data_IF_835743261462
#
_entry.id   IF_835743261462
#
_cell.length_a   1.000
_cell.length_b   1.000
_cell.length_c   1.000
_cell.angle_alpha   90.00
_cell.angle_beta   90.00
_cell.angle_gamma   90.00
#
_symmetry.space_group_name_H-M   'P 1'
#
loop_
_entity.id
_entity.type
_entity.pdbx_description
1 polymer ?
#
# COMPACT_ATOMS: atom_id res chain seq x y z
N UNK A 1 10.44 -21.04 17.56
CA UNK A 1 9.06 -20.48 17.91
C UNK A 1 8.34 -19.54 16.65
N UNK A 2 7.05 -19.39 16.45
CA UNK A 2 6.42 -18.55 15.94
C UNK A 2 6.77 -16.70 16.23
N UNK A 3 7.40 -16.34 15.85
CA UNK A 3 7.81 -14.78 16.54
C UNK A 3 6.96 -13.42 15.30
N UNK A 4 6.41 -12.85 15.79
CA UNK A 4 6.05 -11.26 15.68
C UNK A 4 6.89 -10.41 15.61
N UNK A 5 7.24 -9.79 14.63
CA UNK A 5 8.07 -8.29 14.62
C UNK A 5 7.52 -7.40 13.83
N UNK A 6 7.45 -5.67 14.43
CA UNK A 6 7.28 -4.39 13.21
C UNK A 6 8.64 -4.18 12.92
N UNK A 7 8.68 -3.93 11.42
CA UNK A 7 10.55 -3.75 11.58
C UNK A 7 9.88 -2.43 10.26
N UNK A 8 10.69 -1.60 9.79
CA UNK A 8 10.49 -1.00 8.58
C UNK A 8 9.93 -1.66 6.99
N UNK A 9 9.73 -0.92 6.68
CA UNK A 9 9.38 -1.60 5.24
C UNK A 9 10.92 -2.20 4.03
N UNK A 10 10.24 -2.90 3.15
CA UNK A 10 11.64 -3.35 2.44
C UNK A 10 10.64 -3.29 0.96
N UNK A 11 11.60 -3.02 0.17
CA UNK A 11 10.41 -3.06 -1.38
C UNK A 11 9.84 -4.54 -1.82
N UNK A 12 10.59 -5.18 -1.17
CA UNK A 12 10.30 -6.90 -1.37
C UNK A 12 9.00 -7.19 -0.44
N UNK A 13 8.40 -6.18 0.21
CA UNK A 13 6.94 -6.17 0.78
C UNK A 13 5.71 -5.55 0.54
N UNK A 14 6.46 -4.94 -1.08
CA UNK A 14 5.04 -4.31 -1.91
C UNK A 14 3.83 -5.00 -2.24
N UNK A 15 4.29 -6.19 -2.76
CA UNK A 15 3.38 -7.58 -2.65
C UNK A 15 2.30 -7.55 -1.84
N UNK A 16 2.61 -7.59 -0.57
CA UNK A 16 2.18 -7.94 0.47
C UNK A 16 1.34 -6.77 1.25
N UNK A 17 1.72 -5.61 0.85
CA UNK A 17 0.68 -4.58 0.85
C UNK A 17 -0.61 -4.27 0.15
N UNK A 18 -0.24 -4.49 -1.47
CA UNK A 18 -1.72 -4.92 -2.12
C UNK A 18 -2.33 -5.82 -1.51
N UNK A 19 -2.08 -6.92 -1.47
CA UNK A 19 -2.42 -8.13 -0.78
C UNK A 19 -3.25 -8.06 0.55
N UNK A 20 -2.76 -7.16 1.41
CA UNK A 20 -3.35 -6.61 2.06
C UNK A 20 -4.12 -5.55 2.37
N UNK A 21 -3.80 -5.01 1.51
CA UNK A 21 -5.21 -3.80 1.71
C UNK A 21 -6.02 -4.44 0.63
N UNK A 22 -6.27 -5.00 -0.56
CA UNK A 22 -7.29 -5.64 -0.97
C UNK A 22 -8.13 -6.56 -0.14
N UNK A 23 -7.46 -7.40 1.09
CA UNK A 23 -7.92 -8.02 2.35
C UNK A 23 -8.78 -7.69 3.36
N UNK A 24 -8.76 -6.08 3.21
CA UNK A 24 -9.00 -5.03 4.28
C UNK A 24 -9.73 -4.23 3.37
N UNK A 25 -9.95 -4.23 2.26
CA UNK A 25 -10.66 -2.87 1.75
C UNK A 25 -12.18 -2.67 1.88
N UNK A 26 -12.89 -3.15 2.08
CA UNK A 26 -14.09 -3.26 2.43
C UNK A 26 -14.46 -2.95 3.85
N UNK A 27 -14.16 -1.71 4.27
CA UNK A 27 -14.62 -1.60 5.99
C UNK A 27 -13.78 -2.23 6.73
N UNK A 28 -12.54 -2.80 6.21
CA UNK A 28 -11.69 -3.74 7.12
C UNK A 28 -11.95 -5.28 6.50
N UNK A 29 -13.47 -5.61 6.04
CA UNK A 29 -13.39 -7.05 4.98
C UNK A 29 -12.71 -7.00 4.21
N UNK A 30 -12.52 -8.18 3.25
CA UNK A 30 -12.11 -8.66 1.98
C UNK A 30 -13.27 -7.80 0.87
N UNK A 31 -12.35 -6.82 -0.18
CA UNK A 31 -12.70 -6.42 -1.20
C UNK A 31 -12.48 -6.51 -2.52
N UNK A 32 -12.00 -8.46 -2.64
CA UNK A 32 -12.18 -8.90 -3.76
C UNK A 32 -13.06 -8.81 -4.37
N UNK A 33 -14.40 -8.71 -4.11
CA UNK A 33 -15.45 -8.74 -4.39
C UNK A 33 -15.85 -7.58 -5.18
N UNK A 34 -15.01 -6.49 -4.90
CA UNK A 34 -15.44 -5.20 -5.27
C UNK A 34 -14.52 -4.71 -6.54
N UNK A 35 -13.62 -5.33 -6.54
CA UNK A 35 -12.25 -4.77 -7.46
C UNK A 35 -12.20 -6.05 -8.79
N UNK A 36 -12.11 -5.38 -10.13
CA UNK A 36 -11.59 -6.75 -11.11
C UNK A 36 -10.53 -6.40 -11.57
N UNK A 37 -9.50 -5.55 -11.34
CA UNK A 37 -8.19 -5.48 -10.76
C UNK A 37 -7.65 -5.70 -9.37
N UNK A 38 -7.17 -6.30 -8.78
CA UNK A 38 -6.68 -6.28 -7.30
C UNK A 38 -5.54 -5.53 -6.79
N UNK A 39 -5.40 -5.05 -7.76
CA UNK A 39 -3.83 -4.12 -7.22
C UNK A 39 -4.51 -2.36 -7.68
N UNK A 40 -5.88 -2.42 -7.57
CA UNK A 40 -6.08 -0.67 -7.94
C UNK A 40 -6.53 0.00 -6.28
N UNK A 41 -6.63 -0.84 -5.79
CA UNK A 41 -6.55 0.02 -4.27
C UNK A 41 -5.56 0.01 -3.50
N UNK A 42 -4.45 -0.87 -3.86
CA UNK A 42 -3.13 -0.97 -3.19
C UNK A 42 -2.53 0.51 -4.15
N UNK A 43 -2.84 0.63 -4.98
CA UNK A 43 -2.18 1.72 -5.81
C UNK A 43 -2.49 3.36 -5.48
N UNK A 44 -3.67 3.40 -4.59
CA UNK A 44 -4.26 4.44 -4.28
C UNK A 44 -4.47 4.50 -2.82
N UNK A 45 -4.34 3.20 -1.84
CA UNK A 45 -4.60 3.70 -0.16
C UNK A 45 -3.21 3.24 0.53
N UNK A 46 -2.18 2.14 -0.33
CA UNK A 46 -0.89 1.55 0.37
C UNK A 46 -0.12 2.03 -0.09
N UNK A 47 0.18 1.79 -1.48
CA UNK A 47 1.44 1.55 -2.37
C UNK A 47 2.56 3.18 -2.16
N UNK A 48 1.40 4.31 -2.28
CA UNK A 48 2.43 5.60 -2.34
C UNK A 48 3.03 6.08 -1.30
N UNK A 49 1.74 5.71 0.01
CA UNK A 49 3.27 5.61 1.32
C UNK A 49 4.45 5.10 1.29
N UNK A 50 3.84 3.88 0.45
CA UNK A 50 5.75 2.61 0.86
C UNK A 50 6.99 3.08 -0.01
N UNK A 51 6.31 3.57 -1.26
CA UNK A 51 7.48 4.33 -2.49
C UNK A 51 7.61 6.10 -2.17
N UNK A 52 6.93 6.76 -1.67
CA UNK A 52 7.28 7.56 -1.98
C UNK A 52 7.78 8.21 -0.45
N UNK A 53 7.49 7.54 0.73
CA UNK A 53 7.67 8.19 1.84
C UNK A 53 8.15 6.50 2.92
N UNK A 54 9.07 5.51 2.48
CA UNK A 54 9.36 4.16 2.72
C UNK A 54 9.93 4.61 4.34
N UNK A 55 10.31 5.53 4.81
CA UNK A 55 11.24 6.14 5.99
C UNK A 55 9.56 5.99 7.12
N UNK A 56 8.55 6.51 6.52
CA UNK A 56 7.64 6.43 7.73
C UNK A 56 6.39 5.14 7.68
N UNK A 57 7.29 4.32 6.41
CA UNK A 57 6.30 2.96 6.47
C UNK A 57 7.14 1.33 7.43
N UNK A 58 6.24 0.91 7.67
CA UNK A 58 6.42 -0.21 8.97
C UNK A 58 5.53 -1.46 8.75
N UNK A 59 5.86 -2.69 8.11
CA UNK A 59 5.13 -3.67 7.89
C UNK A 59 4.81 -4.64 9.38
N UNK A 60 4.13 -5.08 10.16
CA UNK A 60 3.99 -6.31 10.97
C UNK A 60 3.95 -7.72 10.20
N UNK A 61 5.22 -8.47 10.52
CA UNK A 61 5.68 -9.61 10.24
C UNK A 61 5.69 -11.01 11.13
N UNK A 62 4.80 -12.08 10.60
CA UNK A 62 4.67 -13.54 11.15
C UNK A 62 5.67 -14.17 10.52
N UNK A 63 6.70 -14.96 10.98
CA UNK A 63 8.08 -15.76 11.07
C UNK A 63 8.22 -14.90 9.47
N UNK A 64 9.01 -14.21 9.49
CA UNK A 64 9.57 -13.41 8.63
C UNK A 64 8.59 -12.79 7.19
N UNK A 65 7.46 -13.18 7.43
CA UNK A 65 6.51 -12.68 6.32
C UNK A 65 4.96 -11.77 6.67
N UNK A 66 5.22 -10.04 5.91
CA UNK A 66 4.77 -9.25 6.03
C UNK A 66 2.89 -9.72 5.65
N UNK A 67 2.09 -9.54 7.30
CA UNK A 67 0.58 -9.63 7.43
C UNK A 67 -0.30 -8.55 7.56
N UNK A 68 0.32 -7.15 8.01
CA UNK A 68 0.36 -6.01 7.89
C UNK A 68 0.86 -5.10 7.71
N UNK A 69 0.20 -3.86 8.04
CA UNK A 69 1.37 -2.58 7.84
C UNK A 69 0.60 -1.52 8.31
N UNK A 70 1.27 -0.82 8.81
CA UNK A 70 1.36 1.04 9.14
C UNK A 70 1.94 1.82 8.10
N UNK A 71 1.48 2.78 7.96
CA UNK A 71 1.92 3.78 7.16
C UNK A 71 1.05 5.04 7.07
N UNK A 72 2.56 6.11 7.17
CA UNK A 72 1.93 7.53 7.17
C UNK A 72 2.67 8.52 6.11
N UNK A 73 2.19 9.81 6.33
CA UNK A 73 2.75 10.83 5.93
C UNK A 73 3.36 12.19 6.53
N UNK A 74 4.34 12.55 6.17
CA UNK A 74 4.66 13.93 7.31
C UNK A 74 4.07 14.82 7.25
N UNK A 75 3.79 15.31 5.70
CA UNK A 75 3.02 16.61 5.21
C UNK A 75 1.55 16.03 4.30
N UNK A 76 0.60 16.14 4.78
CA UNK A 76 -0.42 15.94 3.80
C UNK A 76 -0.04 16.52 2.19
N UNK A 77 -0.41 17.88 2.57
CA UNK A 77 -0.27 18.71 1.52
C UNK A 77 1.06 18.22 0.38
N UNK A 78 2.25 18.15 1.39
CA UNK A 78 3.65 17.39 0.36
C UNK A 78 3.10 16.52 -0.15
N UNK A 79 2.67 15.22 0.48
CA UNK A 79 2.63 14.23 -0.12
C UNK A 79 1.55 13.88 -1.11
N UNK A 80 0.46 14.77 -0.95
CA UNK A 80 -0.63 14.88 -1.92
C UNK A 80 0.05 15.37 -3.18
N UNK A 81 1.01 16.57 -3.59
CA UNK A 81 1.39 16.66 -4.47
C UNK A 81 2.43 16.17 -4.87
N UNK A 82 3.23 15.08 -4.47
CA UNK A 82 3.72 14.15 -4.67
C UNK A 82 3.53 12.93 -5.53
N UNK A 83 2.03 12.48 -4.86
CA UNK A 83 1.03 11.96 -5.23
C UNK A 83 0.89 12.39 -7.16
N UNK A 84 0.26 13.24 -7.05
CA UNK A 84 -0.21 13.96 -8.09
C UNK A 84 1.11 14.07 -9.52
N UNK A 85 2.37 14.15 -9.05
CA UNK A 85 3.37 14.22 -9.84
C UNK A 85 3.98 13.17 -10.24
N UNK A 86 4.18 12.57 -9.20
CA UNK A 86 4.75 11.45 -9.31
C UNK A 86 4.59 9.98 -9.51
N UNK A 87 3.10 9.94 -8.57
CA UNK A 87 2.61 8.55 -8.38
C UNK A 87 1.82 8.49 -9.60
N UNK A 88 0.65 9.32 -9.24
CA UNK A 88 -0.51 9.00 -10.56
C UNK A 88 -0.47 8.73 -11.95
N UNK A 89 0.66 9.91 -12.11
CA UNK A 89 0.59 10.33 -14.35
C UNK A 89 0.49 8.95 -14.28
N UNK A 90 1.61 7.71 -14.49
CA UNK A 90 1.70 6.39 -14.71
C UNK A 90 0.37 5.33 -14.40
N UNK A 91 -0.03 5.58 -13.64
CA UNK A 91 -1.71 4.75 -13.32
C UNK A 91 -2.51 5.36 -14.27
N UNK A 92 -2.92 6.51 -14.16
CA UNK A 92 -4.01 7.04 -15.48
C UNK A 92 -3.41 7.04 -16.70
N UNK A 93 -2.40 6.61 -17.19
CA UNK A 93 -2.19 6.16 -18.46
C UNK A 93 -2.34 4.95 -18.34
N UNK A 94 -2.15 3.80 -17.04
CA UNK A 94 -3.00 2.36 -17.44
C UNK A 94 -4.26 2.43 -17.50
N UNK A 95 -4.63 2.96 -16.57
CA UNK A 95 -6.42 3.35 -16.23
C UNK A 95 -7.04 4.21 -17.27
N UNK A 96 -7.29 4.06 -18.05
CA UNK A 96 -8.11 5.13 -19.06
C UNK A 96 -9.33 5.76 -18.20
N UNK A 97 -9.63 6.70 -18.48
CA UNK A 97 -11.40 7.28 -17.77
C UNK A 97 -12.01 6.69 -19.18
N UNK A 98 -13.70 5.50 -18.43
CA UNK A 98 -14.20 4.89 -19.64
C UNK A 98 -15.17 6.02 -20.57
#
# INVERSE_FOLDING_TARGET
MSTFEIRPYHPTDLTALYRICLGTGDSGQDATHLYNDPDVIGHYYAAPYAVLEPELAFVLTHNGHAIGYVLGAADTAAFGHRCETEWFPPLRARYAMP
#
